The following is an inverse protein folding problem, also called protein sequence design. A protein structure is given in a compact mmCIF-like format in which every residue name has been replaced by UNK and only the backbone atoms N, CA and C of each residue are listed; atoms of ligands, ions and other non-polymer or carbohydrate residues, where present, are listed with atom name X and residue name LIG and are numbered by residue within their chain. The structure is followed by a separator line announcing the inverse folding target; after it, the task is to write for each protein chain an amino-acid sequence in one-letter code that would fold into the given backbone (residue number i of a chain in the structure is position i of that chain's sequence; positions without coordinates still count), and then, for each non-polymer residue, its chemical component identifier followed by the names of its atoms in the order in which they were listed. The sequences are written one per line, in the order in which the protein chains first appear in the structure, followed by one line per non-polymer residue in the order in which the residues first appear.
data_IF_874684953876
#
_entry.id   IF_874684953876
#
_cell.length_a   1.000
_cell.length_b   1.000
_cell.length_c   1.000
_cell.angle_alpha   90.00
_cell.angle_beta   90.00
_cell.angle_gamma   90.00
#
_symmetry.space_group_name_H-M   'P 1'
#
loop_
_entity.id
_entity.type
_entity.pdbx_description
1 polymer ?
#
# COMPACT_ATOMS: atom_id res chain seq x y z
N UNK A 1 62.48 5.00 19.28
CA UNK A 1 61.99 3.86 19.82
C UNK A 1 61.51 3.15 18.60
N UNK A 2 61.85 1.65 18.71
CA UNK A 2 61.21 0.42 17.69
C UNK A 2 60.29 0.67 17.60
N UNK A 3 59.04 0.85 16.35
CA UNK A 3 58.15 0.12 16.33
C UNK A 3 57.97 -0.86 15.39
N UNK A 4 57.96 -2.18 16.33
CA UNK A 4 58.16 -3.79 16.01
C UNK A 4 58.00 -4.47 17.37
N UNK A 5 57.04 -5.54 16.86
CA UNK A 5 56.20 -6.47 17.55
C UNK A 5 54.78 -5.61 17.57
N UNK A 6 54.00 -6.23 16.50
CA UNK A 6 53.05 -7.73 16.83
C UNK A 6 52.57 -8.40 15.55
N UNK A 7 53.23 -7.95 14.35
CA UNK A 7 53.00 -8.76 13.29
C UNK A 7 52.92 -10.25 13.26
N UNK A 8 53.84 -10.89 14.34
CA UNK A 8 54.28 -12.49 14.36
C UNK A 8 53.65 -12.81 15.15
N UNK A 9 52.64 -13.20 15.47
CA UNK A 9 51.48 -14.20 16.21
C UNK A 9 51.23 -15.20 15.75
N UNK A 10 50.42 -15.18 14.48
CA UNK A 10 49.91 -16.28 14.28
C UNK A 10 50.76 -17.33 12.97
N UNK A 11 51.93 -18.30 13.88
CA UNK A 11 52.33 -18.92 12.87
C UNK A 11 51.88 -20.23 11.91
N UNK A 12 51.10 -20.52 12.71
CA UNK A 12 49.76 -21.37 12.17
C UNK A 12 48.12 -21.44 12.15
N UNK A 13 47.45 -21.44 11.22
CA UNK A 13 46.00 -20.90 11.76
C UNK A 13 45.51 -22.68 10.42
N UNK A 14 44.39 -22.98 11.21
CA UNK A 14 43.23 -23.74 10.55
C UNK A 14 41.73 -23.36 10.44
N UNK A 15 41.19 -23.36 9.23
CA UNK A 15 40.04 -23.57 9.63
C UNK A 15 39.15 -25.22 9.59
N UNK A 16 38.44 -24.79 10.69
CA UNK A 16 37.51 -26.75 10.45
C UNK A 16 36.38 -26.57 9.88
N UNK A 17 36.23 -26.95 8.83
CA UNK A 17 34.34 -26.80 7.95
C UNK A 17 33.76 -28.18 8.21
N UNK A 18 32.71 -27.84 9.05
CA UNK A 18 32.08 -29.32 9.11
C UNK A 18 30.85 -29.17 8.18
N UNK A 19 31.29 -30.34 7.16
CA UNK A 19 30.33 -30.51 6.00
C UNK A 19 29.50 -31.76 5.95
N UNK A 20 28.03 -32.11 6.36
CA UNK A 20 27.03 -33.21 6.57
C UNK A 20 28.28 -33.79 7.72
N UNK A 21 28.51 -35.16 7.44
CA UNK A 21 28.88 -36.08 8.82
C UNK A 21 30.20 -35.90 9.14
N UNK A 22 30.81 -35.17 8.19
CA UNK A 22 32.31 -34.90 8.37
C UNK A 22 33.11 -33.98 8.52
N UNK A 23 34.46 -33.68 8.79
CA UNK A 23 34.99 -32.95 9.42
C UNK A 23 36.20 -32.57 8.58
N UNK A 24 36.37 -31.68 8.23
CA UNK A 24 37.27 -30.90 6.72
C UNK A 24 38.58 -29.85 7.71
N UNK A 25 39.49 -29.84 8.35
CA UNK A 25 40.50 -29.12 8.77
C UNK A 25 41.97 -29.19 7.39
N UNK A 26 41.47 -27.38 7.38
CA UNK A 26 42.13 -26.69 6.16
C UNK A 26 43.85 -25.82 7.19
N UNK A 27 44.61 -26.03 6.76
CA UNK A 27 45.79 -25.19 6.78
C UNK A 27 45.49 -24.25 6.41
N UNK A 28 45.69 -23.03 6.91
CA UNK A 28 45.89 -21.97 6.34
C UNK A 28 47.18 -21.69 5.84
N UNK A 29 47.80 -21.08 4.57
CA UNK A 29 48.82 -20.79 4.26
C UNK A 29 49.14 -19.53 4.53
N UNK A 30 50.45 -19.32 4.49
CA UNK A 30 50.71 -17.32 4.89
C UNK A 30 50.21 -16.52 4.13
N UNK A 31 49.83 -16.92 2.55
CA UNK A 31 49.50 -16.40 1.72
C UNK A 31 47.61 -16.11 1.46
N UNK A 32 47.07 -16.86 2.16
CA UNK A 32 45.99 -17.38 2.19
C UNK A 32 45.43 -16.33 3.85
N UNK A 33 46.44 -16.45 4.66
CA UNK A 33 46.12 -15.40 5.92
C UNK A 33 46.47 -13.72 5.64
N UNK A 34 47.12 -13.59 4.67
CA UNK A 34 47.49 -12.27 4.15
C UNK A 34 46.23 -11.81 3.25
N UNK A 35 45.12 -12.48 2.63
CA UNK A 35 43.81 -12.37 1.82
C UNK A 35 42.49 -12.11 3.22
N UNK A 36 42.63 -12.67 4.55
CA UNK A 36 41.80 -11.93 5.51
C UNK A 36 42.08 -11.13 6.15
N UNK A 37 40.36 -10.14 6.22
CA UNK A 37 40.17 -9.10 6.31
C UNK A 37 40.68 -8.38 7.55
N UNK A 38 42.18 -7.62 7.51
CA UNK A 38 42.69 -6.95 9.05
C UNK A 38 41.98 -6.03 9.42
N UNK A 39 41.71 -6.15 10.64
CA UNK A 39 40.84 -5.28 11.53
C UNK A 39 41.56 -4.38 12.05
N UNK A 40 42.11 -3.51 11.08
CA UNK A 40 42.86 -2.54 10.54
C UNK A 40 42.13 -0.69 10.70
N UNK A 41 40.68 -0.74 10.87
CA UNK A 41 39.73 0.67 10.73
C UNK A 41 39.51 1.18 11.83
N UNK A 42 40.17 1.30 12.62
CA UNK A 42 39.96 2.35 13.56
C UNK A 42 39.98 3.82 13.32
N UNK A 43 38.79 4.41 12.45
CA UNK A 43 38.86 5.66 11.91
C UNK A 43 37.54 6.52 11.91
N UNK A 44 37.34 7.24 12.31
CA UNK A 44 35.60 7.76 12.33
C UNK A 44 34.42 7.19 12.02
N UNK A 45 34.03 7.31 13.50
CA UNK A 45 32.74 6.60 13.31
C UNK A 45 31.94 7.36 12.35
N UNK A 46 30.97 6.91 11.34
CA UNK A 46 29.58 6.91 10.99
C UNK A 46 29.35 5.47 10.00
N UNK A 47 30.11 4.72 9.77
CA UNK A 47 29.99 3.41 8.77
C UNK A 47 29.45 1.77 9.67
N UNK A 48 29.61 1.93 10.88
CA UNK A 48 29.50 1.18 11.24
C UNK A 48 27.68 0.14 11.47
N UNK A 49 26.80 0.50 10.92
CA UNK A 49 25.18 0.06 11.13
C UNK A 49 24.89 -0.46 9.52
N UNK A 50 25.28 0.22 8.44
CA UNK A 50 24.69 -0.38 7.55
C UNK A 50 25.74 -1.53 7.08
N UNK A 51 27.21 -1.36 7.40
CA UNK A 51 28.22 -2.50 7.02
C UNK A 51 27.48 -3.56 7.59
N UNK A 52 27.22 -3.61 8.85
CA UNK A 52 26.60 -4.93 9.69
C UNK A 52 25.22 -5.28 9.81
N UNK A 53 24.40 -4.22 9.00
CA UNK A 53 23.31 -4.97 8.58
C UNK A 53 23.83 -5.79 7.35
N UNK A 54 24.52 -5.48 6.12
CA UNK A 54 24.75 -6.04 5.06
C UNK A 54 25.31 -7.13 5.42
N UNK A 55 25.92 -7.94 6.44
CA UNK A 55 26.82 -8.88 6.85
C UNK A 55 25.35 -10.33 7.07
N UNK A 56 24.20 -9.61 7.26
CA UNK A 56 22.97 -10.66 7.66
C UNK A 56 22.50 -11.51 6.63
N UNK A 57 22.25 -11.06 5.30
CA UNK A 57 22.04 -11.33 4.13
C UNK A 57 22.18 -12.82 3.64
N UNK A 58 21.38 -13.79 3.49
CA UNK A 58 21.74 -14.58 2.25
C UNK A 58 22.44 -14.58 1.27
N UNK A 59 20.90 -13.41 0.40
CA UNK A 59 21.33 -12.53 -0.87
C UNK A 59 20.62 -11.35 -0.89
N UNK A 60 21.63 -10.54 -2.32
CA UNK A 60 20.94 -9.15 -2.40
C UNK A 60 19.58 -8.87 -2.65
N UNK A 61 18.92 -10.08 -3.13
CA UNK A 61 17.40 -9.90 -3.16
C UNK A 61 16.75 -9.83 -1.44
N UNK A 62 17.27 -10.30 -0.75
CA UNK A 62 16.49 -10.68 0.87
C UNK A 62 17.05 -9.15 1.17
N UNK A 63 18.05 -8.73 1.05
CA UNK A 63 18.42 -7.20 1.34
C UNK A 63 17.32 -6.38 0.90
N UNK A 64 17.34 -6.05 -0.71
CA UNK A 64 16.28 -5.13 -1.19
C UNK A 64 15.59 -5.24 -0.71
N UNK A 65 14.81 -6.58 -0.77
CA UNK A 65 13.83 -6.27 -0.48
C UNK A 65 13.30 -5.98 1.11
N UNK A 66 14.01 -6.07 2.29
CA UNK A 66 13.95 -6.09 3.82
C UNK A 66 13.89 -3.98 3.56
N UNK A 67 14.92 -3.46 2.85
CA UNK A 67 15.15 -2.49 2.54
C UNK A 67 14.18 -1.18 2.24
N UNK A 68 13.48 -1.73 0.88
CA UNK A 68 12.43 -1.31 0.28
C UNK A 68 11.44 -1.43 1.00
N UNK A 69 10.93 -2.86 2.08
CA UNK A 69 9.76 -2.86 3.21
C UNK A 69 9.77 -1.66 4.27
N UNK A 70 11.13 -1.65 4.62
CA UNK A 70 11.60 -0.61 6.12
C UNK A 70 11.31 0.47 5.51
N UNK A 71 11.53 1.30 4.07
CA UNK A 71 11.16 2.29 3.37
C UNK A 71 9.86 2.61 3.47
N UNK A 72 8.88 1.97 3.19
CA UNK A 72 7.52 1.87 3.11
C UNK A 72 7.02 1.69 4.44
N UNK A 73 7.37 1.60 5.19
CA UNK A 73 7.03 1.19 6.65
C UNK A 73 7.22 2.65 7.25
N UNK A 74 8.40 3.24 7.05
CA UNK A 74 8.54 4.18 7.33
C UNK A 74 7.48 5.72 6.72
N UNK A 75 7.04 4.98 5.35
CA UNK A 75 5.97 6.05 4.89
C UNK A 75 4.43 5.69 4.93
N UNK A 76 4.47 4.82 6.45
CA UNK A 76 3.20 4.12 6.84
C UNK A 76 2.49 3.47 5.27
N UNK A 77 2.97 3.02 4.46
CA UNK A 77 2.99 2.47 3.06
C UNK A 77 2.32 1.08 2.97
N UNK A 78 3.09 -0.11 4.12
CA UNK A 78 3.20 -1.32 4.54
C UNK A 78 1.44 -1.76 4.86
N UNK A 79 0.52 -1.32 5.08
CA UNK A 79 -1.05 -1.05 5.83
C UNK A 79 -0.90 -2.35 6.76
N UNK A 80 -0.61 -1.97 7.79
CA UNK A 80 0.22 -2.31 9.46
C UNK A 80 0.91 -3.82 9.00
N UNK A 81 1.89 -4.19 8.01
CA UNK A 81 2.23 -5.63 7.76
C UNK A 81 4.39 -5.04 8.65
N UNK A 82 4.25 -6.15 9.48
CA UNK A 82 5.35 -5.81 9.86
C UNK A 82 6.34 -6.94 9.59
N UNK A 83 7.69 -6.70 9.15
CA UNK A 83 8.51 -7.91 8.54
C UNK A 83 9.76 -8.25 9.73
N UNK A 84 9.50 -9.34 9.69
CA UNK A 84 10.75 -10.42 10.50
C UNK A 84 11.45 -11.64 9.59
N UNK A 85 12.78 -11.24 10.06
CA UNK A 85 13.61 -11.73 9.43
C UNK A 85 13.97 -13.20 10.01
N UNK A 86 14.98 -14.16 9.77
CA UNK A 86 14.69 -15.42 10.17
C UNK A 86 14.03 -15.81 11.19
N UNK A 87 12.47 -16.16 10.40
CA UNK A 87 11.50 -16.45 11.38
C UNK A 87 11.53 -18.08 12.01
N UNK A 88 10.97 -18.38 12.79
CA UNK A 88 10.80 -19.87 13.36
C UNK A 88 11.17 -20.79 12.10
N UNK A 89 11.64 -21.86 12.42
CA UNK A 89 11.02 -22.96 11.82
C UNK A 89 10.00 -23.86 11.32
N UNK A 90 9.39 -23.67 10.46
CA UNK A 90 7.86 -24.71 10.03
C UNK A 90 8.56 -26.39 9.78
N UNK A 91 8.09 -27.45 11.28
CA UNK A 91 8.02 -28.70 11.21
C UNK A 91 7.52 -29.46 10.07
N UNK A 92 8.15 -30.02 9.66
CA UNK A 92 7.53 -31.45 8.79
C UNK A 92 8.14 -32.75 9.68
N UNK A 93 7.60 -33.58 8.71
CA UNK A 93 7.51 -34.85 9.36
C UNK A 93 8.82 -35.21 9.87
N UNK A 94 9.88 -35.28 8.50
CA UNK A 94 10.59 -35.61 8.88
C UNK A 94 12.48 -34.82 8.66
N UNK A 95 11.62 -32.82 8.47
CA UNK A 95 12.69 -32.37 8.59
C UNK A 95 12.07 -30.79 8.91
N UNK A 96 12.60 -29.94 8.67
CA UNK A 96 12.42 -28.48 9.01
C UNK A 96 12.58 -27.53 7.64
N UNK A 97 11.45 -26.34 7.68
CA UNK A 97 11.40 -25.49 6.62
C UNK A 97 11.62 -24.41 6.89
N UNK A 98 12.76 -23.39 6.91
CA UNK A 98 12.93 -22.57 7.60
C UNK A 98 12.54 -21.43 6.28
N UNK A 99 11.69 -20.41 6.42
CA UNK A 99 11.13 -19.47 5.62
C UNK A 99 12.23 -18.11 5.82
N UNK A 100 12.82 -17.21 4.48
CA UNK A 100 13.19 -16.28 4.60
C UNK A 100 12.87 -15.27 5.36
N UNK A 101 11.43 -15.03 5.73
CA UNK A 101 10.62 -13.94 6.23
C UNK A 101 9.12 -13.92 6.71
N UNK A 102 8.88 -13.79 7.70
CA UNK A 102 7.42 -13.15 8.36
C UNK A 102 6.78 -12.13 8.32
N UNK A 103 5.76 -12.20 7.45
CA UNK A 103 4.73 -10.75 7.68
C UNK A 103 3.88 -10.98 8.87
N UNK A 104 3.86 -10.24 9.82
CA UNK A 104 2.54 -10.35 10.52
C UNK A 104 1.55 -8.87 10.58
N UNK A 105 0.19 -9.28 10.69
CA UNK A 105 -0.94 -7.96 10.54
C UNK A 105 -1.65 -8.38 11.48
N UNK A 106 -2.41 -7.97 12.94
CA UNK A 106 -3.25 -8.02 13.67
C UNK A 106 -3.44 -9.92 13.85
N UNK A 107 -3.90 -10.78 13.15
CA UNK A 107 -4.20 -12.25 13.88
C UNK A 107 -3.25 -13.02 12.49
N UNK A 108 -2.89 -12.38 11.43
CA UNK A 108 -1.82 -12.97 10.63
C UNK A 108 -0.66 -13.20 10.75
N UNK A 109 0.26 -13.86 10.65
CA UNK A 109 1.87 -14.48 10.48
C UNK A 109 1.51 -15.17 8.99
N UNK A 110 2.26 -14.75 8.00
CA UNK A 110 2.43 -15.17 6.58
C UNK A 110 3.77 -15.22 6.75
N UNK A 111 4.42 -16.38 6.21
CA UNK A 111 5.88 -16.72 5.78
C UNK A 111 5.94 -16.12 4.37
N UNK A 112 6.97 -15.66 3.72
CA UNK A 112 7.53 -15.09 2.65
C UNK A 112 9.22 -15.87 2.57
N UNK A 113 9.21 -16.68 1.14
CA UNK A 113 10.18 -17.45 0.88
C UNK A 113 10.67 -17.06 -0.76
N UNK A 114 11.81 -16.80 -0.23
CA UNK A 114 12.47 -16.56 -1.93
C UNK A 114 12.70 -17.35 -2.54
N UNK A 115 12.55 -17.70 -3.56
CA UNK A 115 12.92 -19.42 -4.47
C UNK A 115 14.16 -18.94 -5.92
N UNK A 116 15.49 -18.50 -4.80
CA UNK A 116 16.16 -18.16 -6.05
C UNK A 116 17.47 -19.43 -6.79
N UNK A 117 17.73 -18.67 -7.60
CA UNK A 117 19.00 -19.85 -8.55
C UNK A 117 19.55 -20.92 -8.12
N UNK A 118 18.74 -22.02 -8.03
CA UNK A 118 19.78 -23.38 -7.88
C UNK A 118 19.95 -24.45 -7.95
N UNK A 119 20.83 -25.49 -8.32
CA UNK A 119 21.36 -26.46 -8.85
C UNK A 119 19.55 -27.46 -9.17
N UNK A 120 19.31 -27.95 -10.40
CA UNK A 120 18.68 -28.62 -10.44
C UNK A 120 17.63 -29.67 -9.09
N UNK A 121 19.02 -30.42 -8.68
CA UNK A 121 18.67 -31.28 -7.30
C UNK A 121 18.25 -30.53 -6.17
N UNK A 122 19.16 -29.21 -6.07
CA UNK A 122 18.03 -28.13 -5.03
C UNK A 122 16.32 -28.16 -5.10
N UNK A 123 16.84 -27.34 -6.06
CA UNK A 123 15.15 -27.35 -6.67
C UNK A 123 14.13 -28.20 -6.53
N UNK A 124 14.58 -29.42 -6.78
CA UNK A 124 13.69 -30.73 -6.71
C UNK A 124 13.25 -30.71 -5.20
N UNK A 125 14.54 -30.87 -4.27
CA UNK A 125 14.25 -30.48 -2.92
C UNK A 125 13.24 -29.93 -1.83
N UNK A 126 13.48 -28.36 -2.78
CA UNK A 126 13.26 -27.40 -1.96
C UNK A 126 11.24 -27.61 -2.26
N UNK A 127 10.86 -27.44 -4.02
CA UNK A 127 9.47 -29.00 -4.22
C UNK A 127 9.13 -29.12 -3.48
N UNK A 128 9.71 -30.27 -2.69
CA UNK A 128 9.27 -31.80 -2.30
C UNK A 128 9.00 -31.36 -0.81
N UNK A 129 9.69 -30.44 -0.71
CA UNK A 129 9.25 -29.74 0.76
C UNK A 129 8.04 -28.61 1.11
N UNK A 130 8.07 -27.93 -0.36
CA UNK A 130 6.98 -26.81 -0.56
C UNK A 130 5.85 -27.80 -0.48
N UNK A 131 5.44 -28.87 -1.33
CA UNK A 131 4.23 -29.87 -1.47
C UNK A 131 3.81 -30.80 -0.17
N UNK A 132 4.72 -30.87 0.97
CA UNK A 132 4.45 -31.22 2.35
C UNK A 132 3.58 -29.98 3.19
N UNK A 133 3.87 -28.63 2.47
CA UNK A 133 3.22 -27.56 3.16
C UNK A 133 1.57 -27.08 2.40
N UNK A 134 1.73 -27.60 1.10
CA UNK A 134 0.10 -27.17 0.61
C UNK A 134 -1.14 -27.24 1.08
N UNK A 135 -1.53 -27.47 2.43
CA UNK A 135 -2.37 -27.70 2.91
C UNK A 135 -2.32 -26.02 4.27
N UNK A 136 -1.00 -25.65 4.17
CA UNK A 136 -1.03 -24.05 4.84
C UNK A 136 -1.20 -22.96 3.98
N UNK A 137 -2.00 -22.19 4.45
CA UNK A 137 -2.54 -21.22 3.75
C UNK A 137 -1.96 -19.80 4.36
N UNK A 138 -0.84 -19.95 5.39
CA UNK A 138 -0.05 -18.99 5.18
C UNK A 138 1.47 -18.85 4.96
N UNK A 139 1.43 -19.03 3.81
CA UNK A 139 3.00 -19.28 3.31
C UNK A 139 2.69 -18.54 1.83
N UNK A 140 3.70 -17.54 0.74
CA UNK A 140 3.35 -16.43 0.10
C UNK A 140 5.19 -16.71 -0.73
N UNK A 141 5.09 -17.33 -2.14
CA UNK A 141 6.07 -17.41 -2.74
C UNK A 141 6.76 -16.44 -3.44
N UNK A 142 8.07 -16.13 -3.69
CA UNK A 142 8.63 -15.50 -4.62
C UNK A 142 9.35 -15.98 -5.39
N UNK A 143 8.90 -16.04 -6.56
CA UNK A 143 9.11 -17.05 -8.07
C UNK A 143 10.33 -16.04 -8.92
N UNK A 144 11.47 -16.57 -9.38
CA UNK A 144 11.55 -15.57 -10.33
C UNK A 144 11.05 -15.76 -11.67
N UNK A 145 11.41 -15.17 -12.36
CA UNK A 145 10.18 -15.34 -14.05
C UNK A 145 10.55 -16.29 -14.69
N UNK A 146 11.98 -16.15 -14.99
CA UNK A 146 12.67 -17.42 -15.41
C UNK A 146 13.01 -18.68 -14.81
N UNK A 147 12.48 -18.84 -13.65
CA UNK A 147 12.08 -20.13 -13.18
C UNK A 147 11.04 -21.31 -13.13
N UNK A 148 10.02 -19.91 -13.65
CA UNK A 148 8.34 -20.22 -13.93
C UNK A 148 7.98 -21.56 -13.76
N UNK A 149 8.66 -22.49 -14.81
CA UNK A 149 8.60 -23.51 -15.67
C UNK A 149 9.02 -24.62 -14.50
N UNK A 150 9.76 -24.30 -13.79
CA UNK A 150 10.65 -24.98 -12.44
C UNK A 150 9.80 -25.23 -11.51
N UNK A 151 9.03 -24.90 -11.05
CA UNK A 151 7.95 -24.48 -9.87
C UNK A 151 6.68 -24.43 -10.08
N UNK A 152 6.34 -24.70 -11.56
CA UNK A 152 4.91 -24.65 -11.83
C UNK A 152 4.34 -25.67 -11.01
N UNK A 153 4.81 -26.52 -10.60
CA UNK A 153 3.76 -27.73 -10.08
C UNK A 153 3.44 -27.50 -8.23
N UNK A 154 3.53 -26.43 -8.10
CA UNK A 154 3.30 -25.74 -6.41
C UNK A 154 2.81 -24.30 -6.80
N UNK A 155 2.70 -23.66 -8.18
CA UNK A 155 2.32 -22.19 -8.34
C UNK A 155 0.60 -22.29 -7.87
N UNK A 156 0.04 -23.48 -7.76
CA UNK A 156 -1.73 -23.49 -7.75
C UNK A 156 -2.33 -23.65 -6.34
N UNK A 157 -1.33 -24.17 -5.56
CA UNK A 157 -1.14 -24.24 -4.26
C UNK A 157 -1.03 -23.08 -3.10
N UNK A 158 -0.24 -22.16 -3.47
CA UNK A 158 0.05 -21.08 -2.95
C UNK A 158 0.13 -19.35 -3.62
N UNK A 159 -0.14 -18.52 -2.91
CA UNK A 159 -0.08 -17.25 -3.77
C UNK A 159 1.42 -17.00 -4.10
N UNK A 160 1.97 -16.25 -5.11
CA UNK A 160 2.82 -16.30 -5.84
C UNK A 160 2.97 -14.64 -6.24
N UNK A 161 4.59 -14.27 -5.66
CA UNK A 161 4.90 -13.01 -6.20
C UNK A 161 6.29 -13.49 -7.80
N UNK A 162 5.83 -12.73 -8.82
CA UNK A 162 6.92 -13.60 -9.78
C UNK A 162 7.95 -11.91 -9.67
N UNK A 163 9.54 -11.98 -9.82
CA UNK A 163 10.12 -11.38 -9.99
C UNK A 163 11.37 -11.14 -10.82
N UNK A 164 11.65 -10.61 -10.66
CA UNK A 164 12.94 -10.36 -11.83
C UNK A 164 14.55 -10.59 -11.49
N UNK A 165 15.08 -9.04 -11.20
CA UNK A 165 16.71 -8.71 -10.80
C UNK A 165 16.71 -8.65 -9.58
N UNK A 166 14.78 -7.93 -8.76
CA UNK A 166 14.74 -7.60 -7.52
C UNK A 166 13.15 -8.05 -7.31
N UNK A 167 12.53 -8.32 -6.32
CA UNK A 167 11.65 -8.23 -5.06
C UNK A 167 11.14 -7.27 -4.80
N UNK A 168 9.96 -6.97 -5.36
CA UNK A 168 9.12 -5.92 -5.34
C UNK A 168 8.26 -5.99 -4.00
N UNK A 169 8.25 -5.11 -2.98
CA UNK A 169 7.72 -5.00 -1.75
C UNK A 169 6.20 -4.55 -1.78
N UNK A 170 5.96 -3.65 -2.79
CA UNK A 170 4.37 -3.52 -3.46
C UNK A 170 3.57 -4.35 -4.19
N UNK A 171 4.70 -5.45 -4.75
CA UNK A 171 3.78 -6.37 -5.86
C UNK A 171 3.63 -7.63 -4.17
N UNK A 172 4.82 -7.81 -3.38
CA UNK A 172 4.17 -8.77 -2.28
C UNK A 172 3.42 -8.35 -1.39
N UNK A 173 3.03 -6.82 -1.14
CA UNK A 173 1.68 -5.71 -0.08
C UNK A 173 0.04 -6.05 -1.36
N UNK A 174 0.50 -6.09 -2.45
CA UNK A 174 -0.51 -6.55 -3.94
C UNK A 174 -1.29 -8.16 -3.34
N UNK A 175 -0.46 -9.04 -3.34
CA UNK A 175 -0.19 -10.28 -3.39
C UNK A 175 -1.10 -10.84 -2.26
N UNK A 176 -0.80 -10.00 -0.79
CA UNK A 176 -1.00 -10.15 0.47
C UNK A 176 -2.40 -9.50 1.05
N UNK A 177 -3.10 -8.43 0.33
CA UNK A 177 -4.16 -7.77 0.20
C UNK A 177 -5.23 -8.81 -0.81
N UNK A 178 -4.83 -9.16 -1.91
CA UNK A 178 -5.45 -10.55 -2.68
C UNK A 178 -5.61 -11.47 -2.14
N UNK A 179 -4.69 -12.07 -0.73
CA UNK A 179 -5.04 -13.17 -0.72
C UNK A 179 -5.51 -13.19 1.25
N UNK A 180 -4.86 -12.46 1.95
CA UNK A 180 -5.58 -12.31 2.88
C UNK A 180 -5.89 -10.90 3.27
N UNK A 181 -6.77 -10.40 2.75
CA UNK A 181 -7.56 -9.23 3.61
C UNK A 181 -8.78 -8.83 3.19
N UNK A 182 -9.52 -9.49 4.08
CA UNK A 182 -11.20 -9.71 3.90
C UNK A 182 -11.56 -8.37 4.69
N UNK A 183 -11.76 -7.40 3.63
CA UNK A 183 -11.94 -5.78 4.51
C UNK A 183 -13.81 -5.91 4.42
N UNK A 184 -14.33 -6.70 3.64
CA UNK A 184 -15.71 -6.81 3.77
C UNK A 184 -15.98 -7.30 4.98
N UNK A 185 -15.61 -8.16 5.76
CA UNK A 185 -15.67 -9.06 6.90
C UNK A 185 -15.44 -7.99 7.82
N UNK A 186 -13.91 -7.35 8.08
CA UNK A 186 -13.58 -6.21 8.84
C UNK A 186 -14.99 -5.09 9.12
N UNK A 187 -15.09 -5.40 8.02
CA UNK A 187 -16.40 -3.56 8.05
C UNK A 187 -17.48 -4.08 8.38
N UNK A 188 -18.08 -5.38 8.54
CA UNK A 188 -19.10 -5.90 9.13
C UNK A 188 -18.90 -6.39 10.38
N UNK A 189 -17.75 -6.24 11.19
CA UNK A 189 -17.48 -6.13 12.72
C UNK A 189 -17.71 -4.91 13.06
N UNK A 190 -17.47 -4.31 12.85
CA UNK A 190 -17.49 -2.67 13.02
C UNK A 190 -18.96 -2.11 13.67
N UNK A 191 -18.71 -2.16 15.19
CA UNK A 191 -19.69 -1.16 15.93
C UNK A 191 -20.20 0.30 15.48
N UNK A 192 -20.75 0.33 14.70
CA UNK A 192 -21.37 1.50 13.94
C UNK A 192 -21.61 2.80 15.09
N UNK A 193 -22.58 1.93 16.29
CA UNK A 193 -23.34 3.29 17.30
C UNK A 193 -21.97 2.87 18.04
N UNK A 194 -21.19 2.24 18.75
CA UNK A 194 -20.56 2.74 19.37
C UNK A 194 -19.12 3.77 18.64
N UNK A 195 -19.04 3.98 17.60
CA UNK A 195 -18.13 4.23 16.75
C UNK A 195 -18.80 5.93 17.10
N UNK A 196 -19.96 6.20 16.58
CA UNK A 196 -21.16 6.86 16.69
C UNK A 196 -20.54 7.92 18.02
N UNK A 197 -21.24 7.17 18.84
CA UNK A 197 -21.26 7.77 20.62
C UNK A 197 -19.60 8.22 20.88
N UNK A 198 -18.81 7.50 20.72
CA UNK A 198 -17.37 8.38 20.71
C UNK A 198 -17.37 9.55 19.65
N UNK A 199 -17.95 9.30 18.59
CA UNK A 199 -17.34 10.49 18.39
C UNK A 199 -18.32 11.96 18.30
N UNK A 200 -19.77 11.52 18.69
CA UNK A 200 -20.40 12.44 19.52
C UNK A 200 -20.27 13.27 21.18
N UNK A 201 -19.05 12.07 21.94
CA UNK A 201 -18.31 12.49 23.16
C UNK A 201 -17.22 13.07 22.89
N UNK A 202 -16.17 12.68 21.95
CA UNK A 202 -15.25 13.70 21.42
C UNK A 202 -15.25 14.82 20.83
N UNK A 203 -16.49 14.84 19.91
CA UNK A 203 -16.55 16.31 19.09
C UNK A 203 -15.84 15.95 17.52
N UNK A 204 -14.22 15.54 17.91
CA UNK A 204 -13.57 15.71 16.09
C UNK A 204 -13.19 14.33 17.21
N UNK A 205 -12.57 13.27 16.00
CA UNK A 205 -11.75 12.30 15.41
C UNK A 205 -11.27 12.46 14.53
N UNK A 206 -9.52 12.30 14.87
CA UNK A 206 -8.58 12.47 13.66
C UNK A 206 -8.72 11.44 12.88
N UNK A 207 -8.03 11.49 11.13
CA UNK A 207 -8.54 10.54 10.25
C UNK A 207 -7.96 9.34 10.55
N UNK A 208 -6.14 9.72 11.37
CA UNK A 208 -5.26 8.64 11.79
C UNK A 208 -6.08 7.45 12.77
N UNK A 209 -7.02 8.18 13.69
CA UNK A 209 -7.75 7.15 14.99
C UNK A 209 -8.49 6.69 14.05
N UNK A 210 -9.13 6.94 12.92
CA UNK A 210 -10.46 6.67 12.08
C UNK A 210 -10.13 5.20 11.97
N UNK A 211 -8.75 5.27 11.12
CA UNK A 211 -8.37 3.72 10.65
C UNK A 211 -8.65 3.11 11.92
N UNK A 212 -8.11 2.63 12.72
CA UNK A 212 -8.50 1.70 14.34
C UNK A 212 -10.36 1.60 14.35
N UNK A 213 -10.54 2.50 14.36
CA UNK A 213 -12.27 2.43 15.15
C UNK A 213 -12.87 1.86 14.11
N UNK A 214 -12.42 2.10 12.40
CA UNK A 214 -13.19 1.74 11.46
C UNK A 214 -12.53 0.07 10.77
N UNK A 215 -11.38 -0.12 11.50
CA UNK A 215 -10.89 -1.63 10.65
C UNK A 215 -10.16 -1.38 9.69
N UNK A 216 -9.91 -0.08 9.17
CA UNK A 216 -9.62 0.04 7.43
C UNK A 216 -7.67 0.01 8.07
N UNK A 217 -7.19 -0.32 7.25
CA UNK A 217 -5.56 0.03 6.21
C UNK A 217 -5.68 0.92 5.33
N UNK A 218 -6.57 1.17 4.72
CA UNK A 218 -5.94 2.03 3.40
C UNK A 218 -7.10 3.37 3.42
N UNK A 219 -6.65 4.16 2.69
CA UNK A 219 -7.51 5.34 2.54
C UNK A 219 -8.79 5.53 1.93
N UNK A 220 -8.73 4.54 0.91
CA UNK A 220 -10.00 3.76 -0.17
C UNK A 220 -10.94 2.78 1.09
N UNK A 221 -10.32 2.24 1.48
CA UNK A 221 -11.17 1.33 3.09
C UNK A 221 -11.90 2.60 3.74
N UNK A 222 -11.07 3.63 4.16
CA UNK A 222 -11.81 4.39 5.15
C UNK A 222 -13.01 5.19 4.55
N UNK A 223 -12.73 5.72 3.05
CA UNK A 223 -13.73 6.74 2.88
C UNK A 223 -14.71 5.87 2.55
N UNK A 224 -15.01 4.28 2.78
CA UNK A 224 -16.01 3.17 2.23
C UNK A 224 -16.69 3.31 3.67
N UNK A 225 -15.65 2.99 4.68
CA UNK A 225 -16.40 2.60 6.00
C UNK A 225 -16.95 4.11 6.73
N UNK A 226 -16.16 5.46 6.25
CA UNK A 226 -16.63 6.55 6.98
C UNK A 226 -18.02 6.70 6.44
N UNK A 227 -18.57 5.88 5.35
CA UNK A 227 -20.38 6.13 4.93
C UNK A 227 -21.33 5.63 6.12
N UNK A 228 -20.74 4.82 6.58
CA UNK A 228 -21.76 3.58 7.38
C UNK A 228 -21.69 4.74 8.81
N UNK A 229 -20.88 5.56 9.53
CA UNK A 229 -20.90 6.20 10.50
C UNK A 229 -21.53 7.50 10.53
N UNK A 230 -21.24 8.19 9.11
CA UNK A 230 -21.90 9.09 9.08
C UNK A 230 -23.49 9.30 8.84
N UNK A 231 -23.93 10.70 9.50
CA UNK A 231 -25.08 10.95 10.18
C UNK A 231 -25.49 12.16 10.02
N UNK A 232 -26.72 12.87 10.11
CA UNK A 232 -26.98 14.26 9.58
C UNK A 232 -26.22 15.18 11.15
N UNK A 233 -25.69 14.76 12.15
CA UNK A 233 -24.59 15.56 13.41
C UNK A 233 -23.04 14.80 12.48
N UNK A 234 -23.02 13.93 11.98
CA UNK A 234 -21.57 13.75 11.99
C UNK A 234 -20.96 13.50 10.91
N UNK A 235 -20.30 14.05 10.53
CA UNK A 235 -19.54 14.21 8.91
C UNK A 235 -18.34 13.80 8.57
N UNK A 236 -17.95 13.49 7.44
CA UNK A 236 -16.55 12.63 7.37
C UNK A 236 -15.84 13.43 6.55
N UNK A 237 -14.01 14.03 6.63
CA UNK A 237 -13.70 15.18 5.44
C UNK A 237 -12.35 13.99 5.56
N UNK A 238 -11.83 13.24 4.12
CA UNK A 238 -10.61 12.60 4.67
C UNK A 238 -9.83 13.89 4.29
N UNK A 239 -8.36 13.72 5.61
CA UNK A 239 -7.77 14.64 6.23
C UNK A 239 -8.29 15.39 7.27
N UNK A 240 -8.92 15.55 7.55
CA UNK A 240 -9.61 16.09 8.99
C UNK A 240 -10.06 14.84 9.88
N UNK A 241 -10.75 13.90 9.11
CA UNK A 241 -11.21 12.72 10.03
C UNK A 241 -13.22 13.03 10.24
N UNK A 242 -13.14 12.45 11.08
CA UNK A 242 -14.95 12.62 11.92
C UNK A 242 -15.21 13.52 12.56
N UNK A 243 -16.67 14.47 12.42
CA UNK A 243 -16.21 15.32 13.54
C UNK A 243 -17.95 15.66 13.93
N UNK A 244 -18.36 16.16 14.70
CA UNK A 244 -20.39 16.71 15.22
C UNK A 244 -20.46 17.71 14.53
N UNK A 245 -21.55 18.22 14.12
CA UNK A 245 -22.01 19.45 13.61
C UNK A 245 -22.23 20.39 14.72
N UNK A 246 -22.17 19.98 15.95
CA UNK A 246 -21.91 20.89 17.50
C UNK A 246 -20.25 21.40 17.11
N UNK A 247 -19.39 20.56 17.17
CA UNK A 247 -17.79 20.70 17.37
C UNK A 247 -17.62 21.53 15.85
N UNK A 248 -17.87 21.45 14.76
CA UNK A 248 -18.01 22.40 14.16
C UNK A 248 -18.62 23.68 13.95
N UNK A 249 -19.82 23.84 14.52
CA UNK A 249 -20.82 25.27 14.55
C UNK A 249 -19.89 26.10 15.61
N UNK A 250 -18.80 25.40 16.49
CA UNK A 250 -18.24 26.18 17.69
C UNK A 250 -16.89 26.68 16.94
N UNK A 251 -15.95 26.08 15.97
CA UNK A 251 -14.80 26.38 15.86
C UNK A 251 -15.30 27.58 14.29
N UNK A 252 -16.54 27.37 13.93
CA UNK A 252 -16.77 28.53 12.99
C UNK A 252 -17.33 30.02 13.74
N UNK A 253 -17.83 29.84 14.98
CA UNK A 253 -18.42 30.72 15.72
C UNK A 253 -16.94 31.37 16.13
N UNK A 254 -16.08 30.63 17.09
CA UNK A 254 -14.84 31.24 17.58
C UNK A 254 -14.25 32.03 16.46
N UNK A 255 -14.42 31.54 14.82
CA UNK A 255 -13.35 32.15 13.68
C UNK A 255 -14.28 33.38 13.53
N UNK A 256 -15.72 33.36 13.65
CA UNK A 256 -16.19 34.37 13.07
C UNK A 256 -16.05 35.78 14.04
N UNK A 257 -15.86 35.41 15.55
CA UNK A 257 -15.74 36.48 16.68
C UNK A 257 -14.63 36.58 16.14
N UNK A 258 -13.26 36.32 15.64
CA UNK A 258 -12.25 36.55 15.39
C UNK A 258 -11.81 37.47 14.00
N UNK A 259 -12.88 36.79 12.95
CA UNK A 259 -12.65 37.51 12.07
C UNK A 259 -13.92 38.96 11.81
N UNK A 260 -14.40 39.15 12.62
CA UNK A 260 -15.41 40.43 13.08
C UNK A 260 -14.43 41.66 13.70
N UNK A 261 -13.49 41.21 14.18
CA UNK A 261 -12.42 41.51 15.11
C UNK A 261 -11.16 42.73 13.80
N UNK A 262 -11.48 42.07 12.68
CA UNK A 262 -10.40 42.53 11.58
C UNK A 262 -11.14 43.14 10.44
N UNK A 263 -12.51 42.38 10.38
CA UNK A 263 -12.91 42.77 9.19
C UNK A 263 -12.64 41.79 7.55
N UNK A 264 -11.62 41.68 7.40
CA UNK A 264 -11.06 41.22 6.28
C UNK A 264 -9.40 40.90 6.04
N UNK A 265 -8.85 39.77 5.93
CA UNK A 265 -7.58 39.13 6.01
C UNK A 265 -6.93 38.94 4.66
N UNK A 266 -6.14 37.65 4.54
CA UNK A 266 -5.47 36.60 3.54
C UNK A 266 -5.69 35.57 4.08
N UNK A 267 -6.27 34.56 3.17
CA UNK A 267 -6.73 33.22 3.41
C UNK A 267 -5.36 33.09 3.70
N UNK A 268 -4.31 33.14 3.59
CA UNK A 268 -2.60 32.89 4.36
C UNK A 268 -3.18 32.70 5.70
N UNK A 269 -3.57 34.08 6.41
CA UNK A 269 -3.73 34.30 7.91
C UNK A 269 -4.85 33.73 8.52
N UNK A 270 -5.81 33.21 8.27
CA UNK A 270 -7.10 32.43 8.21
C UNK A 270 -7.06 31.11 8.34
N UNK A 271 -5.94 30.39 7.46
CA UNK A 271 -5.26 29.10 7.32
C UNK A 271 -4.94 28.86 8.89
N UNK A 272 -3.62 30.01 9.08
CA UNK A 272 -2.78 30.01 10.62
C UNK A 272 -3.21 29.78 11.54
N UNK A 273 -4.48 30.87 11.40
CA UNK A 273 -5.30 30.78 12.35
C UNK A 273 -6.40 29.34 13.35
N UNK A 274 -6.48 28.70 12.04
CA UNK A 274 -6.90 27.71 12.19
C UNK A 274 -6.09 26.26 12.84
N UNK A 275 -4.96 26.60 12.26
CA UNK A 275 -3.59 25.99 12.70
C UNK A 275 -3.57 25.63 14.15
N UNK A 276 -3.32 27.40 14.26
CA UNK A 276 -3.18 27.64 15.65
C UNK A 276 -4.13 26.90 16.83
N UNK A 277 -5.52 27.12 16.37
CA UNK A 277 -6.72 26.52 17.05
C UNK A 277 -7.20 25.98 17.79
N UNK A 278 -6.61 24.76 17.00
CA UNK A 278 -6.73 23.14 16.81
C UNK A 278 -5.42 22.02 16.64
N UNK A 279 -4.87 21.37 17.05
CA UNK A 279 -3.87 20.53 17.02
C UNK A 279 -3.91 19.97 15.64
N UNK A 280 -5.06 19.31 15.91
CA UNK A 280 -5.83 18.26 14.52
C UNK A 280 -5.36 18.85 12.82
N UNK A 281 -5.95 20.39 12.74
CA UNK A 281 -6.26 20.95 11.67
C UNK A 281 -4.92 21.63 11.73
N UNK A 282 -3.63 22.00 12.48
CA UNK A 282 -2.00 22.17 12.43
C UNK A 282 -1.90 21.38 11.01
N UNK A 283 -1.89 19.92 11.22
CA UNK A 283 -1.16 18.95 10.54
C UNK A 283 -2.47 18.50 8.63
N UNK A 284 -3.14 19.32 8.42
CA UNK A 284 -3.51 19.92 7.33
C UNK A 284 -3.12 20.46 6.21
N UNK A 285 -3.58 20.21 5.15
CA UNK A 285 -2.89 20.62 3.95
C UNK A 285 -4.21 22.11 3.71
N UNK A 286 -3.81 23.02 2.51
CA UNK A 286 -4.08 24.46 3.14
C UNK A 286 -5.66 24.07 1.81
N UNK A 287 -5.45 22.84 1.09
CA UNK A 287 -6.81 22.80 0.40
C UNK A 287 -7.95 22.14 1.17
N UNK A 288 -7.40 21.57 2.05
CA UNK A 288 -8.56 20.65 3.14
C UNK A 288 -9.09 21.49 4.06
N UNK A 289 -8.13 22.86 4.67
CA UNK A 289 -8.83 23.91 5.22
C UNK A 289 -9.77 24.94 4.73
N UNK A 290 -9.19 24.61 3.27
CA UNK A 290 -10.42 25.82 2.47
C UNK A 290 -11.59 25.10 2.00
N UNK A 291 -11.75 23.99 1.98
CA UNK A 291 -12.91 23.34 2.01
C UNK A 291 -13.67 23.26 3.11
N UNK A 292 -12.75 23.05 4.12
CA UNK A 292 -13.35 23.49 5.73
C UNK A 292 -14.48 25.01 5.62
N UNK A 293 -13.92 25.77 5.24
CA UNK A 293 -13.91 27.61 5.64
C UNK A 293 -14.94 27.18 4.11
N UNK A 294 -15.22 26.89 2.98
CA UNK A 294 -16.01 27.14 1.82
C UNK A 294 -17.20 26.29 2.49
N UNK A 295 -17.79 25.35 3.13
CA UNK A 295 -18.86 25.37 3.74
C UNK A 295 -19.59 26.19 4.86
N UNK A 296 -18.91 27.41 5.40
CA UNK A 296 -19.33 28.17 5.87
C UNK A 296 -20.03 29.26 4.91
N UNK A 297 -21.03 29.59 5.02
CA UNK A 297 -21.90 30.18 4.29
C UNK A 297 -21.63 31.99 4.62
N UNK A 298 -20.85 32.08 5.64
CA UNK A 298 -21.21 33.32 6.48
C UNK A 298 -19.47 34.41 5.59
N UNK A 299 -18.62 33.44 5.20
CA UNK A 299 -17.39 33.63 4.36
C UNK A 299 -17.51 33.49 2.85
N UNK A 300 -16.57 34.54 2.29
CA UNK A 300 -16.25 34.34 1.27
C UNK A 300 -14.83 34.66 0.96
N UNK A 301 -14.53 33.77 -0.02
CA UNK A 301 -12.63 33.35 -0.71
C UNK A 301 -12.64 34.45 -2.06
N UNK A 302 -12.15 35.39 -2.22
CA UNK A 302 -12.21 36.11 -3.15
C UNK A 302 -10.43 35.51 -3.47
N UNK A 303 -10.61 35.25 -4.72
CA UNK A 303 -9.18 35.11 -5.56
C UNK A 303 -9.02 36.17 -6.82
N UNK A 304 -8.40 37.16 -6.23
CA UNK A 304 -7.81 38.24 -6.76
C UNK A 304 -6.56 38.03 -7.87
N UNK A 305 -5.72 37.15 -7.73
CA UNK A 305 -4.52 36.29 -7.71
C UNK A 305 -4.48 34.78 -7.95
N UNK A 306 -3.51 33.89 -8.64
CA UNK A 306 -3.03 32.75 -8.41
C UNK A 306 -2.67 33.03 -6.94
N UNK A 307 -1.86 33.63 -6.50
CA UNK A 307 -0.69 33.94 -5.23
C UNK A 307 -1.77 34.81 -4.22
N UNK A 308 -2.85 35.59 -4.18
CA UNK A 308 -3.24 36.56 -3.63
C UNK A 308 -5.00 36.10 -3.48
N UNK A 309 -5.19 35.34 -2.45
CA UNK A 309 -6.85 35.02 -2.07
C UNK A 309 -7.18 35.69 -0.70
N UNK A 310 -8.03 36.38 -0.58
CA UNK A 310 -8.63 37.15 0.74
C UNK A 310 -9.69 36.31 1.58
N UNK A 311 -10.27 36.40 2.55
CA UNK A 311 -11.30 36.14 3.27
C UNK A 311 -11.87 37.16 3.61
N UNK A 312 -13.42 37.36 3.63
CA UNK A 312 -14.18 38.52 3.94
C UNK A 312 -15.53 37.69 4.26
N UNK A 313 -15.96 38.21 5.22
CA UNK A 313 -17.24 37.96 5.91
C UNK A 313 -18.34 38.62 5.67
N UNK A 314 -19.11 37.73 4.94
CA UNK A 314 -20.33 38.18 4.23
C UNK A 314 -21.56 38.71 5.07
N UNK A 315 -21.87 40.14 5.33
CA UNK A 315 -23.00 40.75 5.98
C UNK A 315 -24.13 39.97 5.88
N UNK A 316 -24.92 40.35 6.96
CA UNK A 316 -25.82 39.23 7.26
C UNK A 316 -26.84 39.47 6.65
N UNK A 317 -27.49 40.37 6.13
CA UNK A 317 -28.38 41.51 5.20
C UNK A 317 -28.08 41.05 3.58
N UNK A 318 -27.56 40.48 3.12
CA UNK A 318 -27.40 39.84 1.93
C UNK A 318 -27.91 38.53 0.97
N UNK A 319 -29.16 38.31 1.65
CA UNK A 319 -30.19 37.47 0.96
C UNK A 319 -29.89 37.26 -0.76
N UNK A 320 -29.47 36.38 -0.85
CA UNK A 320 -28.77 36.22 -2.32
C UNK A 320 -29.91 35.48 -3.12
N UNK A 321 -30.95 36.13 -3.53
CA UNK A 321 -31.69 35.35 -4.38
C UNK A 321 -31.12 34.27 -5.94
N UNK A 322 -31.22 33.10 -5.86
CA UNK A 322 -31.04 32.40 -7.51
C UNK A 322 -31.23 33.63 -8.69
N UNK A 323 -30.38 33.76 -8.92
CA UNK A 323 -30.57 34.12 -10.49
C UNK A 323 -31.31 33.39 -11.25
N UNK A 324 -32.63 33.55 -11.61
CA UNK A 324 -33.33 33.32 -12.98
C UNK A 324 -34.51 34.46 -13.64
N UNK A 325 -33.94 34.39 -14.54
CA UNK A 325 -35.05 34.98 -16.05
C UNK A 325 -33.67 34.96 -17.03
N UNK A 326 -33.74 34.20 -18.19
CA UNK A 326 -34.86 34.16 -19.13
C UNK A 326 -35.42 35.46 -19.40
N UNK A 327 -34.94 36.26 -20.45
CA UNK A 327 -35.48 37.23 -21.09
C UNK A 327 -36.00 36.44 -22.54
N UNK A 328 -37.40 36.18 -22.10
CA UNK A 328 -37.81 36.64 -23.88
C UNK A 328 -38.66 37.93 -23.86
N UNK A 329 -38.11 38.02 -25.24
CA UNK A 329 -39.26 39.64 -25.87
C UNK A 329 -38.86 39.28 -27.23
N UNK A 330 -40.64 39.43 -27.89
CA UNK A 330 -40.96 39.45 -29.45
C UNK A 330 -41.31 40.95 -30.05
N UNK A 331 -40.94 41.05 -31.17
CA UNK A 331 -41.04 41.50 -32.48
C UNK A 331 -41.45 43.46 -32.06
N UNK A 332 -41.18 44.28 -32.85
CA UNK A 332 -40.48 44.20 -34.11
C UNK A 332 -40.30 45.40 -34.52
N UNK A 333 -40.55 45.93 -35.93
CA UNK A 333 -40.64 45.33 -37.35
C UNK A 333 -40.40 46.09 -38.77
N UNK A 334 -39.10 45.82 -39.36
CA UNK A 334 -38.89 46.76 -40.49
C UNK A 334 -37.80 47.57 -40.76
N UNK A 335 -37.18 47.76 -41.76
CA UNK A 335 -36.86 47.80 -43.09
C UNK A 335 -35.89 47.01 -43.67
N UNK A 336 -36.06 47.49 -45.30
CA UNK A 336 -35.16 46.32 -46.23
C UNK A 336 -33.77 47.27 -46.71
N UNK A 337 -32.71 46.66 -46.85
CA UNK A 337 -32.45 46.36 -48.16
C UNK A 337 -31.50 45.50 -48.33
N UNK A 338 -31.28 44.71 -49.89
CA UNK A 338 -30.55 44.58 -50.86
C UNK A 338 -29.19 44.02 -50.96
N UNK A 339 -28.45 43.18 -51.73
CA UNK A 339 -27.75 42.30 -51.85
C UNK A 339 -27.02 42.26 -52.55
N UNK A 340 -25.63 41.37 -53.24
CA UNK A 340 -24.27 42.01 -54.11
C UNK A 340 -22.76 41.38 -52.64
N UNK A 341 -21.69 40.52 -53.43
CA UNK A 341 -21.46 39.99 -54.07
C UNK A 341 -20.07 38.71 -53.59
N UNK A 342 -20.53 37.49 -54.39
CA UNK A 342 -18.95 37.12 -54.30
C UNK A 342 -18.21 37.46 -55.59
N UNK A 343 -17.06 36.85 -55.58
CA UNK A 343 -16.10 35.47 -55.26
C UNK A 343 -14.70 35.84 -54.68
N UNK A 344 -13.93 34.99 -54.47
CA UNK A 344 -13.33 34.37 -55.21
C UNK A 344 -12.30 32.97 -54.15
N UNK A 345 -12.27 31.43 -54.67
CA UNK A 345 -10.67 30.53 -54.64
C UNK A 345 -9.79 30.81 -53.43
N UNK A 346 -8.99 29.61 -53.42
CA UNK A 346 -8.44 28.68 -53.77
C UNK A 346 -8.59 27.51 -53.13
N UNK A 347 -8.22 26.63 -53.86
CA UNK A 347 -7.59 25.22 -53.47
C UNK A 347 -6.62 24.36 -53.19
N UNK A 348 -6.13 23.19 -52.08
CA UNK A 348 -5.86 22.27 -52.30
C UNK A 348 -5.98 21.94 -50.79
N UNK A 349 -6.59 20.30 -50.70
CA UNK A 349 -6.60 19.05 -50.70
C UNK A 349 -4.98 18.58 -50.56
N UNK A 350 -4.51 17.12 -50.00
CA UNK A 350 -4.60 16.03 -49.85
C UNK A 350 -4.65 15.05 -48.34
N UNK A 351 -5.11 13.89 -48.34
CA UNK A 351 -5.71 13.25 -48.16
C UNK A 351 -6.40 12.32 -47.56
N UNK A 352 -7.25 11.20 -47.32
CA UNK A 352 -7.21 10.43 -46.59
C UNK A 352 -7.69 9.20 -47.00
N UNK A 353 -7.42 7.91 -46.50
CA UNK A 353 -8.02 5.96 -47.09
C UNK A 353 -8.18 5.52 -45.85
N UNK A 354 -9.29 5.00 -44.78
CA UNK A 354 -10.34 3.91 -45.48
C UNK A 354 -10.08 2.58 -45.77
N UNK A 355 -10.43 1.60 -44.90
CA UNK A 355 -11.07 0.62 -45.03
C UNK A 355 -10.43 -0.78 -45.48
N UNK A 356 -10.62 -2.29 -45.67
CA UNK A 356 -11.95 -2.55 -45.12
C UNK A 356 -11.97 -4.13 -44.46
N UNK A 357 -12.41 -4.47 -43.19
CA UNK A 357 -13.41 -5.64 -43.51
C UNK A 357 -12.96 -7.05 -43.83
N UNK A 358 -13.77 -8.13 -42.79
CA UNK A 358 -14.55 -9.20 -42.53
C UNK A 358 -13.10 -10.65 -43.11
N UNK A 359 -13.25 -11.91 -43.35
CA UNK A 359 -14.54 -12.12 -42.32
C UNK A 359 -14.09 -14.09 -42.07
N UNK A 360 -14.59 -14.72 -41.03
CA UNK A 360 -15.21 -15.99 -40.71
C UNK A 360 -14.36 -17.51 -41.09
N UNK A 361 -14.17 -18.76 -40.02
CA UNK A 361 -15.27 -19.09 -39.31
C UNK A 361 -14.88 -21.06 -39.16
N UNK A 362 -15.40 -21.06 -37.91
CA UNK A 362 -15.21 -22.93 -37.61
C UNK A 362 -13.65 -23.29 -37.22
N UNK A 363 -13.88 -23.93 -36.13
CA UNK A 363 -14.48 -25.15 -36.24
C UNK A 363 -15.24 -25.33 -34.01
N UNK A 364 -15.92 -26.54 -33.69
CA UNK A 364 -16.17 -27.15 -32.45
C UNK A 364 -15.64 -27.85 -32.37
N UNK A 365 -15.61 -28.83 -30.92
CA UNK A 365 -15.43 -30.15 -30.91
C UNK A 365 -15.91 -30.50 -29.17
N UNK A 366 -17.00 -31.34 -29.22
CA UNK A 366 -17.52 -31.95 -28.19
C UNK A 366 -16.68 -33.16 -27.91
N UNK A 367 -16.28 -33.40 -27.08
CA UNK A 367 -15.93 -34.77 -26.42
C UNK A 367 -15.92 -34.26 -25.05
N UNK A 368 -16.42 -35.47 -23.83
CA UNK A 368 -17.27 -36.51 -24.07
C UNK A 368 -17.55 -36.94 -22.57
N UNK A 369 -18.45 -36.83 -22.02
CA UNK A 369 -18.84 -37.34 -20.70
C UNK A 369 -18.22 -38.86 -20.60
N UNK A 370 -17.54 -39.69 -19.76
CA UNK A 370 -17.28 -41.05 -19.67
C UNK A 370 -17.71 -40.80 -17.89
N UNK A 371 -19.13 -41.77 -17.92
CA UNK A 371 -19.60 -42.51 -16.92
C UNK A 371 -18.48 -43.84 -16.61
N UNK A 372 -17.30 -43.83 -15.67
CA UNK A 372 -17.42 -45.06 -15.14
C UNK A 372 -17.97 -45.25 -13.86
N UNK A 373 -18.40 -46.44 -14.31
CA UNK A 373 -19.43 -47.12 -13.13
C UNK A 373 -18.15 -47.76 -12.40
N UNK A 374 -17.80 -47.39 -10.99
CA UNK A 374 -17.50 -48.53 -10.16
C UNK A 374 -18.30 -49.32 -9.50
N UNK A 375 -18.59 -50.20 -9.28
CA UNK A 375 -19.34 -51.02 -8.24
C UNK A 375 -19.30 -51.05 -7.43
N UNK A 376 -19.81 -51.23 -6.20
CA UNK A 376 -20.09 -50.96 -5.03
C UNK A 376 -19.26 -52.29 -4.27
N UNK A 377 -18.37 -52.29 -3.82
CA UNK A 377 -18.14 -53.36 -2.49
C UNK A 377 -18.72 -53.02 -1.07
N UNK A 378 -19.89 -53.15 -0.27
CA UNK A 378 -19.86 -53.32 0.89
C UNK A 378 -19.50 -54.10 1.16
N UNK A 379 -18.49 -53.39 2.33
CA UNK A 379 -18.16 -54.13 3.61
C UNK A 379 -18.23 -53.52 4.40
N UNK A 380 -19.23 -54.12 5.46
CA UNK A 380 -19.68 -53.25 7.15
C UNK A 380 -18.83 -53.73 8.08
N UNK A 381 -18.74 -53.10 9.12
CA UNK A 381 -18.50 -53.34 10.26
C UNK A 381 -17.26 -52.37 10.84
N UNK A 382 -16.71 -52.15 12.20
CA UNK A 382 -17.49 -52.46 13.26
C UNK A 382 -17.30 -50.65 13.88
N UNK A 383 -18.43 -50.58 14.83
CA UNK A 383 -18.08 -49.19 15.44
C UNK A 383 -17.67 -49.89 16.40
N UNK A 384 -16.18 -49.28 18.05
CA UNK A 384 -16.41 -49.40 18.88
C UNK A 384 -15.97 -48.30 20.17
N UNK A 385 -16.53 -47.91 20.93
CA UNK A 385 -16.76 -46.91 21.78
C UNK A 385 -15.70 -47.66 22.84
N UNK A 386 -15.40 -46.77 24.17
CA UNK A 386 -14.60 -47.04 25.24
C UNK A 386 -13.12 -46.99 25.80
N UNK A 387 -12.61 -46.19 26.13
CA UNK A 387 -13.54 -45.38 27.23
C UNK A 387 -12.64 -44.01 27.72
#
# INVERSE_FOLDING_TARGET
MKKTQLINAILEASATVYFLQRTYTFHMSSDMLRLLPSDGTSGSGTASFEQQQSLLFDSSIEQSFAEAFAALERSHAVEEWRLEREPEPLLLDQSIFIPDFALTRAQHRIYVEILGFWTPAYRERKVQKLQQLRERNDILLAIPTVAKDAYASIVADFPVVYYDDQLSATDVLNVLRASYDDFAQRLANVDVNAVQASVREVGLVPEQACYGMLHCYRRSELQQAATLVVTDDITYIAGIGLYTSIWFAHIKRDFLEWMQGIGETTLSSALEWLRTRNAILRICSDEILEALIERWTEFHIERNSIFDAMLRVIPSDIAIEPTSSLHADSNGVLENAEAVSSPSSDNSTLPGSKRERRSTVHTGRRKRLVRETQEGQQTTQEYLWGE
#
